data_IF_683068814671
#
_entry.id   IF_683068814671
#
_cell.length_a   1.000
_cell.length_b   1.000
_cell.length_c   1.000
_cell.angle_alpha   90.00
_cell.angle_beta   90.00
_cell.angle_gamma   90.00
#
_symmetry.space_group_name_H-M   'P 1'
#
loop_
_entity.id
_entity.type
_entity.pdbx_description
1 polymer ?
#
# COMPACT_ATOMS: atom_id res chain seq x y z
N UNK A 1 29.52 -20.79 -29.30
CA UNK A 1 27.92 -21.00 -30.02
C UNK A 1 27.18 -21.52 -29.62
N UNK A 2 26.48 -21.18 -28.90
CA UNK A 2 24.88 -21.24 -28.65
C UNK A 2 24.02 -19.83 -28.73
N UNK A 3 23.35 -19.34 -29.67
CA UNK A 3 22.47 -18.53 -29.53
C UNK A 3 20.77 -19.09 -29.10
N UNK A 4 20.96 -18.05 -27.95
CA UNK A 4 19.23 -18.79 -27.26
C UNK A 4 18.75 -17.67 -28.42
N UNK A 5 17.39 -18.73 -29.09
CA UNK A 5 16.31 -18.54 -30.26
C UNK A 5 15.72 -17.77 -29.53
N UNK A 6 14.83 -16.24 -29.71
CA UNK A 6 13.42 -16.21 -29.13
C UNK A 6 13.06 -14.81 -29.13
N UNK A 7 13.71 -13.60 -29.86
CA UNK A 7 13.44 -12.61 -30.16
C UNK A 7 13.39 -12.28 -31.72
N UNK A 8 12.38 -12.90 -32.44
CA UNK A 8 12.44 -12.77 -33.42
C UNK A 8 11.29 -11.55 -33.64
N UNK A 9 11.93 -10.16 -34.32
CA UNK A 9 10.89 -9.49 -35.26
C UNK A 9 9.95 -8.19 -34.70
N UNK A 10 10.29 -7.66 -33.67
CA UNK A 10 9.84 -6.05 -33.50
C UNK A 10 10.61 -5.31 -34.42
N UNK A 11 10.51 -4.36 -35.28
CA UNK A 11 10.72 -3.47 -35.79
C UNK A 11 11.50 -2.12 -34.56
N UNK A 12 12.62 -1.83 -34.88
CA UNK A 12 12.88 -1.01 -33.29
C UNK A 12 12.13 0.53 -33.60
N UNK A 13 11.43 0.56 -34.66
CA UNK A 13 11.01 1.86 -34.54
C UNK A 13 9.39 1.41 -34.65
N UNK A 14 8.88 0.32 -34.29
CA UNK A 14 7.55 -0.07 -34.03
C UNK A 14 6.96 0.49 -32.52
N UNK A 15 6.00 0.53 -32.19
CA UNK A 15 5.30 0.56 -30.63
C UNK A 15 6.29 -0.12 -30.02
N UNK A 16 6.18 -1.02 -29.84
CA UNK A 16 6.63 -2.51 -29.31
C UNK A 16 8.37 -2.45 -29.08
N UNK A 17 8.78 -2.01 -30.30
CA UNK A 17 10.32 -2.11 -30.02
C UNK A 17 10.79 -0.86 -29.13
N UNK A 18 10.09 0.55 -29.39
CA UNK A 18 10.40 1.41 -28.18
C UNK A 18 10.36 1.38 -27.44
N UNK A 19 9.54 0.68 -26.80
CA UNK A 19 8.95 0.03 -25.43
C UNK A 19 10.09 -0.69 -25.01
N UNK A 20 10.29 -1.37 -25.79
CA UNK A 20 11.46 -2.22 -25.17
C UNK A 20 12.97 -1.68 -25.23
N UNK A 21 13.11 -1.18 -25.89
CA UNK A 21 14.47 0.12 -25.84
C UNK A 21 14.42 0.92 -24.96
N UNK A 22 13.12 1.65 -24.51
CA UNK A 22 12.91 2.37 -23.38
C UNK A 22 13.32 2.03 -21.89
N UNK A 23 12.45 0.44 -21.87
CA UNK A 23 12.71 -0.30 -20.82
C UNK A 23 13.84 -0.49 -20.61
N UNK A 24 14.81 -0.92 -21.32
CA UNK A 24 16.53 -1.38 -21.20
C UNK A 24 17.06 -0.06 -20.65
N UNK A 25 16.74 0.85 -21.42
CA UNK A 25 17.75 2.02 -21.41
C UNK A 25 17.46 2.56 -20.32
N UNK A 26 16.19 1.98 -19.21
CA UNK A 26 15.62 2.61 -18.15
C UNK A 26 16.08 1.20 -16.97
N UNK A 27 16.49 0.43 -17.38
CA UNK A 27 16.92 -1.05 -16.49
C UNK A 27 18.28 -0.39 -16.41
N UNK A 28 18.73 -0.11 -16.95
CA UNK A 28 20.56 0.33 -16.98
C UNK A 28 20.82 1.60 -16.11
N UNK A 29 20.29 2.27 -16.90
CA UNK A 29 19.90 3.96 -15.93
C UNK A 29 19.56 3.68 -13.65
N UNK A 30 19.03 2.57 -14.16
CA UNK A 30 18.45 2.38 -12.50
C UNK A 30 19.39 1.39 -11.81
N UNK A 31 20.20 0.85 -12.67
CA UNK A 31 21.08 -0.12 -11.73
C UNK A 31 22.20 0.93 -11.69
N UNK A 32 22.56 1.91 -12.65
CA UNK A 32 23.82 2.51 -12.26
C UNK A 32 23.30 4.18 -11.24
N UNK A 33 22.20 4.35 -10.91
CA UNK A 33 21.85 5.47 -10.46
C UNK A 33 20.93 4.84 -8.62
N UNK A 34 21.17 3.27 -8.59
CA UNK A 34 20.69 3.05 -7.36
C UNK A 34 21.54 2.58 -6.31
N UNK A 35 23.44 2.33 -7.02
CA UNK A 35 24.36 2.17 -6.45
C UNK A 35 25.03 3.55 -5.83
N UNK A 36 24.27 4.58 -6.22
CA UNK A 36 24.88 5.99 -5.67
C UNK A 36 23.79 6.11 -4.36
N UNK A 37 24.60 6.34 -3.57
CA UNK A 37 24.31 6.74 -1.85
C UNK A 37 23.68 7.83 -1.93
N UNK A 38 22.57 8.36 -0.80
CA UNK A 38 21.65 9.09 -1.17
C UNK A 38 20.52 8.93 -2.56
N UNK A 39 20.80 8.70 -3.38
CA UNK A 39 20.21 8.74 -4.70
C UNK A 39 18.45 8.52 -4.34
N UNK A 40 18.11 7.03 -4.16
CA UNK A 40 17.11 6.37 -3.45
C UNK A 40 16.09 7.22 -2.78
N UNK A 41 16.72 7.88 -1.22
CA UNK A 41 16.09 8.87 -0.61
C UNK A 41 15.55 10.01 -1.28
N UNK A 42 16.55 10.30 -1.99
CA UNK A 42 16.15 11.71 -2.81
C UNK A 42 14.99 11.55 -3.53
N UNK A 43 14.63 10.18 -4.67
CA UNK A 43 12.97 10.47 -4.96
C UNK A 43 12.31 10.29 -4.25
N UNK A 44 12.18 10.24 -2.62
CA UNK A 44 11.29 10.59 -1.71
C UNK A 44 10.45 12.14 -1.59
N UNK A 45 11.61 12.96 -1.61
CA UNK A 45 11.65 14.30 -2.09
C UNK A 45 11.07 15.11 -3.21
N UNK A 46 11.59 14.46 -4.67
CA UNK A 46 11.12 14.55 -5.88
C UNK A 46 9.27 13.90 -5.64
N UNK A 47 9.30 13.23 -5.22
CA UNK A 47 7.51 12.37 -5.07
C UNK A 47 7.06 13.34 -4.25
N UNK A 48 7.75 13.91 -3.31
CA UNK A 48 6.73 14.91 -2.25
C UNK A 48 6.60 16.45 -3.06
N UNK A 49 7.52 16.89 -4.23
CA UNK A 49 7.52 17.92 -4.33
C UNK A 49 6.90 18.87 -5.48
N UNK A 50 5.27 19.04 -5.05
CA UNK A 50 4.40 19.95 -5.37
C UNK A 50 4.88 20.35 -6.64
N UNK A 51 5.71 21.15 -6.93
CA UNK A 51 6.68 21.85 -7.84
C UNK A 51 7.10 21.02 -8.79
N UNK A 52 7.00 19.84 -9.03
CA UNK A 52 7.66 18.82 -10.17
C UNK A 52 6.37 17.79 -10.62
N UNK A 53 6.37 18.29 -12.14
CA UNK A 53 5.05 17.29 -12.65
C UNK A 53 4.56 16.54 -12.44
N UNK A 54 3.48 15.80 -12.54
CA UNK A 54 3.02 15.01 -12.28
C UNK A 54 3.61 13.60 -13.09
N UNK A 55 4.16 13.52 -13.98
CA UNK A 55 4.40 12.24 -14.76
C UNK A 55 6.10 12.27 -14.24
N UNK A 56 6.55 13.08 -13.94
CA UNK A 56 8.33 12.73 -13.11
C UNK A 56 7.90 12.14 -11.85
N UNK A 57 7.10 13.04 -10.89
CA UNK A 57 6.56 12.14 -9.66
C UNK A 57 6.55 10.91 -9.64
N UNK A 58 5.23 10.58 -10.54
CA UNK A 58 5.05 8.86 -10.60
C UNK A 58 5.80 8.37 -11.09
N UNK A 59 7.28 8.48 -12.28
CA UNK A 59 8.16 7.76 -12.85
C UNK A 59 9.22 7.73 -11.39
N UNK A 60 9.67 8.44 -10.70
CA UNK A 60 10.35 8.57 -9.21
C UNK A 60 9.73 7.30 -8.26
N UNK A 61 8.26 7.69 -8.19
CA UNK A 61 7.95 6.57 -7.02
C UNK A 61 7.66 4.98 -7.77
N UNK A 62 7.58 4.93 -9.09
CA UNK A 62 8.00 3.34 -9.61
C UNK A 62 8.80 3.30 -10.02
N UNK A 63 9.91 4.07 -9.40
CA UNK A 63 11.58 3.81 -9.40
C UNK A 63 11.32 3.37 -8.33
N UNK A 64 11.66 4.23 -7.50
CA UNK A 64 11.66 3.88 -5.66
C UNK A 64 11.47 2.64 -5.36
N UNK A 65 10.31 2.72 -6.01
CA UNK A 65 9.39 1.06 -5.49
C UNK A 65 10.00 0.18 -5.87
N UNK A 66 10.53 0.10 -6.77
CA UNK A 66 11.57 -1.10 -8.01
C UNK A 66 12.92 -1.25 -7.16
N UNK A 67 13.64 -0.10 -6.42
CA UNK A 67 14.79 0.15 -5.70
C UNK A 67 14.45 -0.67 -4.58
N UNK A 68 13.60 -0.73 -3.67
CA UNK A 68 12.88 -0.96 -2.38
C UNK A 68 12.47 -2.12 -2.61
N UNK A 69 12.44 -2.93 -3.91
CA UNK A 69 11.87 -4.27 -4.35
C UNK A 69 12.91 -4.93 -4.30
N UNK A 70 14.36 -4.80 -4.82
CA UNK A 70 15.43 -5.53 -5.26
C UNK A 70 16.66 -4.81 -4.68
N UNK A 71 17.02 -4.01 -4.14
CA UNK A 71 18.23 -3.40 -3.27
C UNK A 71 17.94 -3.56 -1.66
N UNK A 72 16.69 -3.68 -1.32
CA UNK A 72 16.26 -3.58 0.18
C UNK A 72 17.06 -4.51 0.69
N UNK A 73 17.56 -5.78 0.63
CA UNK A 73 18.52 -6.98 0.94
C UNK A 73 19.17 -7.92 -0.01
N UNK A 74 20.06 -8.07 -0.27
CA UNK A 74 20.85 -9.48 -1.44
C UNK A 74 20.21 -10.40 -0.75
N UNK A 75 19.56 -11.21 -1.62
CA UNK A 75 18.73 -12.61 -1.14
C UNK A 75 19.63 -13.58 -1.97
N UNK A 76 20.58 -14.51 -1.27
CA UNK A 76 21.16 -15.32 -1.85
C UNK A 76 20.93 -16.65 -2.83
N UNK A 77 19.77 -16.31 -2.80
CA UNK A 77 19.14 -18.06 -2.93
C UNK A 77 18.02 -17.82 -3.68
N UNK A 78 18.17 -17.01 -5.14
CA UNK A 78 17.33 -17.28 -6.25
C UNK A 78 18.17 -17.53 -7.50
N UNK A 79 17.68 -19.34 -7.28
CA UNK A 79 18.03 -20.13 -8.01
C UNK A 79 17.47 -20.09 -9.54
N UNK A 80 16.79 -18.99 -9.70
CA UNK A 80 16.20 -18.76 -11.13
C UNK A 80 16.57 -17.27 -11.41
N UNK A 81 17.52 -16.73 -11.14
CA UNK A 81 18.40 -15.79 -11.77
C UNK A 81 19.45 -15.56 -12.40
N UNK A 82 18.63 -15.26 -13.45
CA UNK A 82 19.24 -15.13 -15.50
C UNK A 82 20.96 -14.50 -15.25
N UNK A 83 21.99 -15.19 -15.31
CA UNK A 83 23.25 -15.34 -15.22
C UNK A 83 24.61 -13.74 -14.92
N UNK A 84 23.34 -13.04 -13.85
CA UNK A 84 23.66 -11.22 -13.61
C UNK A 84 23.66 -11.20 -12.84
N UNK A 85 24.92 -12.19 -11.94
CA UNK A 85 25.05 -11.67 -10.07
C UNK A 85 25.82 -10.04 -10.01
N UNK A 86 26.17 -9.40 -11.14
CA UNK A 86 27.03 -8.15 -10.30
C UNK A 86 26.02 -6.99 -10.70
N UNK A 87 24.84 -7.05 -10.95
CA UNK A 87 24.39 -6.20 -10.80
C UNK A 87 23.09 -5.91 -9.37
N UNK A 88 23.01 -6.85 -8.05
CA UNK A 88 22.39 -6.92 -6.86
C UNK A 88 22.66 -5.69 -5.84
N UNK A 89 23.07 -4.79 -6.51
CA UNK A 89 23.76 -3.95 -5.04
C UNK A 89 22.90 -3.85 -4.17
N UNK A 90 22.96 -4.07 -3.10
CA UNK A 90 22.35 -3.29 -1.44
C UNK A 90 22.50 -1.91 -1.53
N UNK A 91 20.82 -1.29 -0.61
CA UNK A 91 21.41 -0.06 -0.33
C UNK A 91 21.53 0.07 1.23
N UNK A 92 22.41 1.38 0.98
CA UNK A 92 23.55 1.51 2.22
C UNK A 92 22.26 1.45 3.44
N UNK A 93 22.81 1.59 5.21
CA UNK A 93 21.86 1.16 6.05
C UNK A 93 21.45 2.93 6.18
N UNK A 94 22.89 3.86 6.22
CA UNK A 94 21.88 5.49 6.46
C UNK A 94 20.88 5.73 5.04
N UNK A 95 20.87 5.12 4.12
CA UNK A 95 19.81 5.66 2.75
C UNK A 95 18.61 4.61 3.51
N UNK A 96 18.18 3.56 4.07
CA UNK A 96 17.80 2.56 4.87
C UNK A 96 16.91 3.57 5.55
N UNK A 97 17.81 4.25 6.39
CA UNK A 97 17.30 4.52 7.61
C UNK A 97 16.67 6.25 7.82
N UNK A 98 17.49 7.02 6.56
CA UNK A 98 16.28 8.03 6.11
C UNK A 98 15.22 7.74 4.99
N UNK A 99 15.28 6.39 4.70
CA UNK A 99 13.84 6.37 4.02
C UNK A 99 13.10 5.38 4.92
N UNK A 100 13.03 4.87 5.67
CA UNK A 100 12.08 4.25 7.21
C UNK A 100 11.66 6.07 7.69
N UNK A 101 12.71 7.10 8.04
CA UNK A 101 11.96 8.11 8.21
C UNK A 101 11.42 8.76 8.16
N UNK A 102 11.29 8.76 6.65
CA UNK A 102 10.57 9.99 5.53
C UNK A 102 9.56 9.26 4.51
N UNK A 103 9.53 8.08 4.42
CA UNK A 103 8.65 7.27 3.38
C UNK A 103 6.74 7.23 3.97
N UNK A 104 6.62 7.58 5.32
CA UNK A 104 4.87 8.16 5.39
C UNK A 104 4.60 9.10 5.39
N UNK A 105 5.89 10.50 5.47
CA UNK A 105 5.42 11.68 5.31
C UNK A 105 5.20 12.03 3.37
N UNK A 106 6.13 11.19 3.37
CA UNK A 106 6.39 11.24 1.79
C UNK A 106 4.68 10.39 1.22
N UNK A 107 4.36 9.69 1.50
CA UNK A 107 3.04 9.19 1.09
C UNK A 107 1.80 10.40 1.05
N UNK A 108 2.31 11.25 2.41
CA UNK A 108 1.11 12.07 3.03
C UNK A 108 0.90 12.93 2.05
N UNK A 109 1.93 13.68 1.08
CA UNK A 109 2.40 14.77 0.31
C UNK A 109 2.20 14.24 -1.37
N UNK A 110 2.75 12.60 -1.21
CA UNK A 110 2.45 12.57 -2.88
C UNK A 110 0.68 12.73 -3.05
N UNK A 111 0.39 12.58 -4.63
CA UNK A 111 -0.71 12.19 -5.61
C UNK A 111 -1.26 10.89 -5.47
N UNK A 112 -2.34 10.75 -5.68
CA UNK A 112 -3.11 9.37 -5.64
C UNK A 112 -2.23 7.99 -6.50
N UNK A 113 -1.83 8.49 -7.55
CA UNK A 113 -1.01 7.62 -8.46
C UNK A 113 0.54 7.08 -7.97
N UNK A 114 1.21 8.31 -7.37
CA UNK A 114 2.63 7.64 -6.89
C UNK A 114 2.32 7.05 -5.21
N UNK A 115 1.06 7.62 -4.50
CA UNK A 115 0.65 7.11 -3.24
C UNK A 115 0.60 5.50 -3.14
N UNK A 116 -0.12 4.93 -4.33
CA UNK A 116 -0.12 3.42 -4.87
C UNK A 116 1.01 2.57 -4.84
N UNK A 117 1.94 3.44 -5.72
CA UNK A 117 3.66 2.85 -5.65
C UNK A 117 4.38 2.68 -4.29
N UNK A 118 4.11 3.82 -3.49
CA UNK A 118 4.96 4.31 -1.96
C UNK A 118 3.81 3.24 -1.32
N UNK A 119 2.82 2.88 -1.65
CA UNK A 119 2.12 2.06 -0.36
C UNK A 119 2.66 0.58 -1.05
N UNK A 120 3.06 0.29 -2.18
CA UNK A 120 3.66 -1.08 -2.43
C UNK A 120 4.82 -0.79 -1.67
N UNK A 121 6.14 -0.04 -1.67
CA UNK A 121 7.13 0.10 -1.02
C UNK A 121 6.97 -0.27 -0.16
N UNK A 122 6.21 0.24 1.07
CA UNK A 122 6.10 0.08 2.03
C UNK A 122 5.89 -1.06 2.93
N UNK A 123 4.85 -1.81 1.86
CA UNK A 123 4.68 -3.11 2.09
C UNK A 123 6.38 -4.16 2.19
N UNK A 124 7.03 -3.65 1.24
CA UNK A 124 7.97 -4.72 1.19
C UNK A 124 8.64 -4.23 2.43
N UNK A 125 9.19 -2.70 2.95
CA UNK A 125 10.05 -2.26 3.93
C UNK A 125 9.33 -2.91 5.57
N UNK A 126 8.08 -3.16 5.40
CA UNK A 126 7.84 -3.77 6.65
C UNK A 126 7.81 -5.25 6.82
N UNK A 127 7.46 -6.12 5.39
CA UNK A 127 7.53 -7.59 5.23
C UNK A 127 9.15 -7.75 5.94
N UNK A 128 10.45 -7.20 5.51
CA UNK A 128 12.01 -6.94 6.08
C UNK A 128 12.00 -6.78 7.19
N UNK A 129 11.57 -5.31 7.65
CA UNK A 129 11.97 -4.67 8.83
C UNK A 129 11.55 -4.52 9.72
N UNK A 130 10.02 -4.90 9.84
CA UNK A 130 9.36 -4.88 10.70
C UNK A 130 8.85 -6.30 11.85
N UNK A 131 9.17 -6.05 12.92
CA UNK A 131 9.62 -4.75 13.89
C UNK A 131 10.82 -4.72 14.34
N UNK A 132 11.34 -5.90 14.09
CA UNK A 132 12.72 -5.87 14.79
C UNK A 132 13.89 -4.65 14.11
N UNK A 133 13.88 -4.16 12.98
CA UNK A 133 14.92 -3.05 12.51
C UNK A 133 13.97 -2.20 12.12
N UNK A 134 13.14 -1.84 12.68
CA UNK A 134 12.34 -0.61 12.64
C UNK A 134 11.31 -0.56 13.77
N UNK A 135 11.76 -0.35 14.78
CA UNK A 135 11.03 0.07 15.93
C UNK A 135 10.61 1.29 15.99
N UNK A 136 9.28 1.33 16.72
CA UNK A 136 8.60 2.90 16.57
C UNK A 136 7.65 3.40 15.50
N UNK A 137 7.73 2.39 14.13
CA UNK A 137 7.18 2.65 13.16
C UNK A 137 5.40 3.00 13.54
N UNK A 138 5.12 2.10 14.16
CA UNK A 138 3.48 2.01 14.23
C UNK A 138 3.10 3.16 15.33
N UNK A 139 3.93 3.74 15.94
CA UNK A 139 4.01 5.13 16.62
C UNK A 139 3.93 6.13 16.14
N UNK A 140 4.74 6.14 15.33
CA UNK A 140 4.38 7.18 14.20
C UNK A 140 3.68 7.42 13.06
N UNK A 141 2.79 5.83 12.60
CA UNK A 141 1.13 5.75 12.30
C UNK A 141 0.28 6.05 12.99
N UNK A 142 0.20 5.67 14.08
CA UNK A 142 -0.86 6.16 15.23
C UNK A 142 -0.51 7.59 15.36
N UNK A 143 0.42 8.87 15.39
CA UNK A 143 0.78 9.74 15.36
C UNK A 143 -0.16 10.16 14.49
N UNK A 144 -0.15 10.07 13.08
CA UNK A 144 -0.85 10.77 11.60
C UNK A 144 -2.31 10.26 11.71
N UNK A 145 -2.87 9.25 12.48
CA UNK A 145 -3.87 9.12 12.38
C UNK A 145 -4.90 9.40 13.52
N UNK A 146 -4.30 9.50 14.79
CA UNK A 146 -5.07 10.07 15.44
C UNK A 146 -5.07 11.77 15.62
N UNK A 147 -4.64 12.60 15.33
CA UNK A 147 -4.91 13.93 15.00
C UNK A 147 -4.58 14.33 13.31
N UNK A 148 -5.15 13.98 12.32
CA UNK A 148 -4.56 14.22 10.91
C UNK A 148 -4.83 15.82 10.78
N UNK A 149 -4.18 16.70 10.38
CA UNK A 149 -4.44 17.75 9.84
C UNK A 149 -4.59 18.49 8.84
N UNK A 150 -5.28 17.33 8.14
CA UNK A 150 -6.21 17.54 7.08
C UNK A 150 -6.63 16.01 6.58
N UNK A 151 -7.69 16.25 5.40
CA UNK A 151 -8.10 14.72 4.88
C UNK A 151 -7.15 14.05 3.87
N UNK A 152 -5.95 14.52 3.62
CA UNK A 152 -4.49 13.70 2.86
C UNK A 152 -3.65 13.15 4.12
N UNK A 153 -3.96 13.19 4.90
CA UNK A 153 -3.21 13.04 6.15
C UNK A 153 -3.62 11.53 6.54
N UNK A 154 -5.15 11.75 6.88
CA UNK A 154 -5.76 10.79 7.32
C UNK A 154 -5.84 9.79 6.15
N UNK A 155 -6.31 10.30 4.64
CA UNK A 155 -6.07 9.04 3.94
C UNK A 155 -4.76 7.69 3.82
N UNK A 156 -3.67 9.41 3.82
CA UNK A 156 -2.55 8.22 3.83
C UNK A 156 -2.25 7.78 5.18
N UNK A 157 -2.11 8.19 6.41
CA UNK A 157 -2.24 7.14 7.75
C UNK A 157 -3.05 5.55 7.20
N UNK A 158 -4.12 6.31 6.84
CA UNK A 158 -5.57 4.90 6.67
C UNK A 158 -4.77 4.21 5.37
N UNK A 159 -4.02 4.50 4.81
CA UNK A 159 -3.22 3.91 3.33
C UNK A 159 -2.15 2.85 3.77
N UNK A 160 -1.61 3.34 4.40
CA UNK A 160 -0.37 2.68 5.34
C UNK A 160 -0.77 1.78 6.63
N UNK A 161 -1.68 1.67 7.18
CA UNK A 161 -2.25 1.11 8.00
C UNK A 161 -2.95 -0.07 7.12
N UNK A 162 -3.58 0.12 6.26
CA UNK A 162 -4.23 -1.01 4.73
C UNK A 162 -2.96 -1.88 5.08
N UNK A 163 -1.70 -1.07 4.74
CA UNK A 163 -0.79 -1.64 4.07
C UNK A 163 0.04 -2.98 5.00
N UNK A 164 0.28 -2.13 6.57
CA UNK A 164 0.27 -3.30 7.67
C UNK A 164 -0.55 -4.39 7.10
N UNK A 165 -2.00 -4.06 7.44
CA UNK A 165 -3.00 -5.21 7.26
C UNK A 165 -2.70 -5.97 6.38
N UNK A 166 -2.60 -6.26 5.20
CA UNK A 166 -1.74 -6.95 4.26
C UNK A 166 -0.46 -7.66 3.94
N UNK A 167 0.02 -6.86 4.82
CA UNK A 167 1.64 -7.89 5.16
C UNK A 167 1.72 -8.75 6.08
N UNK A 168 0.16 -8.67 7.04
CA UNK A 168 0.52 -9.69 7.55
C UNK A 168 -1.01 -10.33 7.73
N UNK A 169 -2.17 -10.25 6.94
CA UNK A 169 -2.97 -10.87 6.45
C UNK A 169 -3.13 -12.67 6.57
N UNK A 170 -2.60 -13.09 5.74
CA UNK A 170 -1.56 -14.33 5.82
C UNK A 170 -0.53 -14.91 6.51
N UNK A 171 0.11 -14.04 7.56
CA UNK A 171 0.88 -14.47 8.49
C UNK A 171 0.24 -15.51 9.28
N UNK A 172 1.38 -16.23 10.03
CA UNK A 172 0.87 -17.23 11.10
C UNK A 172 0.41 -15.91 12.15
N UNK A 173 -0.12 -17.04 12.99
CA UNK A 173 -1.09 -16.15 14.20
C UNK A 173 0.14 -15.26 15.49
N UNK A 174 1.68 -16.22 15.83
CA UNK A 174 2.25 -15.61 16.33
C UNK A 174 2.99 -14.64 15.48
N UNK A 175 2.95 -14.23 14.60
CA UNK A 175 3.33 -12.85 13.55
C UNK A 175 2.69 -11.76 13.74
N UNK A 176 1.24 -12.11 13.83
CA UNK A 176 0.07 -11.38 14.03
C UNK A 176 0.23 -10.77 15.26
N UNK A 177 0.64 -11.42 16.33
CA UNK A 177 0.74 -11.13 17.96
C UNK A 177 1.18 -9.83 18.00
N UNK A 178 2.62 -9.36 17.10
CA UNK A 178 3.37 -8.33 17.12
C UNK A 178 2.52 -6.78 16.79
N UNK A 179 1.69 -7.43 15.83
CA UNK A 179 0.87 -6.33 15.43
C UNK A 179 -0.35 -5.32 16.40
N UNK A 180 -0.79 -6.70 17.11
CA UNK A 180 -1.81 -6.48 17.54
C UNK A 180 -2.16 -5.47 18.87
N UNK A 181 -1.63 -5.12 19.74
CA UNK A 181 -1.46 -4.47 20.75
C UNK A 181 -1.17 -2.66 20.25
N UNK A 182 -0.68 -2.46 18.98
CA UNK A 182 -0.79 -1.32 18.52
C UNK A 182 -1.87 -1.11 17.15
N UNK A 183 -2.10 -2.26 16.88
CA UNK A 183 -3.75 -2.13 15.79
C UNK A 183 -4.46 -2.36 16.95
N UNK A 184 -4.97 -2.79 17.94
CA UNK A 184 -6.12 -2.25 18.90
C UNK A 184 -5.98 -0.76 19.48
N UNK A 185 -5.20 -0.55 19.35
CA UNK A 185 -4.80 1.21 19.80
C UNK A 185 -5.16 2.02 18.40
N UNK A 186 -4.82 1.38 17.25
CA UNK A 186 -5.50 2.34 16.08
C UNK A 186 -7.14 2.16 15.87
N UNK A 187 -7.54 1.20 16.22
CA UNK A 187 -9.26 0.50 15.53
C UNK A 187 -9.98 1.76 15.78
N UNK A 188 -9.83 1.91 17.15
CA UNK A 188 -10.91 3.03 17.71
C UNK A 188 -11.39 3.96 17.22
N UNK A 189 -10.01 4.56 16.73
CA UNK A 189 -9.57 6.05 15.90
C UNK A 189 -10.14 5.59 14.57
N UNK A 190 -9.90 4.76 14.00
CA UNK A 190 -10.58 4.12 12.26
C UNK A 190 -11.86 4.55 12.47
N UNK A 191 -12.45 3.77 13.49
CA UNK A 191 -14.46 3.91 13.60
C UNK A 191 -14.61 5.20 13.90
N UNK A 192 -13.66 6.13 14.57
CA UNK A 192 -14.01 7.28 14.98
C UNK A 192 -14.24 8.36 13.55
N UNK A 193 -12.88 8.03 12.63
CA UNK A 193 -13.37 8.95 11.47
C UNK A 193 -13.70 8.59 10.83
N UNK A 194 -14.38 7.77 10.32
CA UNK A 194 -15.35 6.62 9.79
C UNK A 194 -16.83 7.66 9.61
N UNK A 195 -17.32 7.70 11.17
CA UNK A 195 -18.40 7.45 11.97
C UNK A 195 -18.32 9.65 11.60
N UNK A 196 -17.14 9.94 11.69
CA UNK A 196 -17.51 11.68 11.45
C UNK A 196 -17.84 11.88 9.90
N UNK A 197 -17.24 11.49 9.26
CA UNK A 197 -17.47 11.40 7.71
C UNK A 197 -18.68 11.14 7.38
N UNK A 198 -19.39 10.47 7.90
CA UNK A 198 -20.72 9.25 7.64
C UNK A 198 -21.57 10.86 6.43
N UNK A 199 -21.94 11.56 7.09
CA UNK A 199 -22.94 12.39 6.32
C UNK A 199 -22.38 13.44 5.17
N UNK A 200 -21.06 13.52 5.35
CA UNK A 200 -19.88 13.90 4.15
C UNK A 200 -20.15 13.21 3.15
N UNK A 201 -20.65 13.96 1.96
CA UNK A 201 -20.78 13.42 0.95
C UNK A 201 -19.80 14.04 -0.48
N UNK A 202 -18.84 14.51 0.09
CA UNK A 202 -17.41 15.02 -0.81
C UNK A 202 -17.11 13.79 -1.57
N UNK A 203 -16.02 14.12 -2.30
CA UNK A 203 -15.66 12.88 -2.93
C UNK A 203 -14.30 12.42 -2.31
N UNK A 204 -13.40 13.34 -1.51
CA UNK A 204 -12.78 12.96 -0.29
C UNK A 204 -12.96 12.16 0.66
N UNK A 205 -14.65 12.15 1.41
CA UNK A 205 -15.01 11.39 2.28
C UNK A 205 -15.61 10.20 1.89
N UNK A 206 -16.06 9.70 0.39
CA UNK A 206 -16.21 8.83 -0.20
C UNK A 206 -14.65 7.57 0.00
N UNK A 207 -13.36 8.59 -0.35
CA UNK A 207 -12.70 7.85 -0.58
C UNK A 207 -12.39 7.26 1.00
N UNK A 208 -12.48 8.40 1.82
CA UNK A 208 -11.69 7.66 2.74
C UNK A 208 -12.92 6.35 3.86
N UNK A 209 -14.02 6.98 3.39
CA UNK A 209 -15.47 5.94 3.72
C UNK A 209 -14.34 4.27 3.23
N UNK A 210 -14.50 4.17 1.84
CA UNK A 210 -14.10 3.28 0.91
C UNK A 210 -12.69 2.43 1.47
N UNK A 211 -11.66 3.61 1.58
CA UNK A 211 -10.66 2.95 2.50
C UNK A 211 -10.90 2.25 4.42
N UNK A 212 -11.28 2.86 4.61
CA UNK A 212 -11.89 2.62 6.18
C UNK A 212 -12.56 1.30 6.03
N UNK A 213 -13.52 0.64 5.13
CA UNK A 213 -13.99 -0.11 4.91
C UNK A 213 -13.24 -1.44 5.03
N UNK A 214 -12.32 -0.98 3.66
CA UNK A 214 -11.02 -2.08 3.85
C UNK A 214 -10.32 -2.58 4.61
N UNK A 215 -9.88 -1.17 5.79
CA UNK A 215 -9.41 -1.56 6.58
C UNK A 215 -10.20 -2.52 7.75
N UNK A 216 -11.59 -2.09 7.86
CA UNK A 216 -12.11 -2.72 8.95
C UNK A 216 -11.92 -4.03 8.74
N UNK A 217 -12.69 -4.92 6.97
CA UNK A 217 -12.21 -5.89 6.40
C UNK A 217 -11.15 -6.59 7.18
N UNK A 218 -9.75 -6.18 6.82
CA UNK A 218 -7.85 -6.53 6.50
C UNK A 218 -7.98 -6.63 8.77
N UNK A 219 -8.34 -6.30 9.10
CA UNK A 219 -8.31 -6.10 11.00
C UNK A 219 -9.07 -7.03 11.53
N UNK A 220 -10.45 -7.16 10.39
CA UNK A 220 -11.64 -8.47 11.36
C UNK A 220 -10.47 -9.78 10.93
N UNK A 221 -9.85 -10.26 9.38
CA UNK A 221 -8.98 -11.54 9.40
C UNK A 221 -7.70 -11.29 9.86
N UNK A 222 -7.78 -10.34 11.10
CA UNK A 222 -6.62 -10.52 11.79
C UNK A 222 -6.82 -10.55 13.51
N UNK A 223 -8.13 -10.61 13.78
CA UNK A 223 -8.62 -11.19 15.03
C UNK A 223 -8.16 -12.07 15.04
N UNK A 224 -7.53 -12.67 15.97
CA UNK A 224 -7.17 -14.03 16.40
C UNK A 224 -7.89 -14.84 17.98
N UNK A 225 -9.08 -13.58 17.83
CA UNK A 225 -9.86 -13.89 19.40
C UNK A 225 -10.63 -15.06 18.47
N UNK A 226 -10.59 -16.32 18.70
CA UNK A 226 -11.41 -17.46 18.56
C UNK A 226 -12.79 -17.51 18.67
N UNK A 227 -13.09 -16.73 19.82
CA UNK A 227 -14.73 -16.73 20.84
C UNK A 227 -15.86 -15.96 19.94
N UNK A 228 -17.04 -16.07 19.70
CA UNK A 228 -17.57 -15.21 18.50
C UNK A 228 -18.42 -14.23 19.60
N UNK A 229 -18.62 -14.12 21.22
CA UNK A 229 -18.89 -13.09 22.24
C UNK A 229 -17.93 -11.91 22.57
N UNK A 230 -16.81 -12.65 22.46
CA UNK A 230 -15.52 -11.53 22.83
C UNK A 230 -15.79 -10.66 21.51
N UNK A 231 -15.34 -11.46 20.10
CA UNK A 231 -15.58 -10.62 19.35
C UNK A 231 -16.48 -9.73 19.09
N UNK A 232 -17.19 -9.85 19.66
CA UNK A 232 -18.72 -9.11 19.29
C UNK A 232 -18.50 -7.76 20.28
N UNK A 233 -18.13 -8.06 20.89
CA UNK A 233 -17.55 -7.17 22.32
C UNK A 233 -16.59 -5.87 21.30
N UNK A 234 -15.40 -5.93 20.19
CA UNK A 234 -14.79 -5.57 19.45
C UNK A 234 -15.60 -4.21 19.07
N UNK A 235 -14.86 -3.45 18.40
CA UNK A 235 -15.24 -2.06 17.99
C UNK A 235 -15.35 -2.21 16.98
N UNK A 236 -14.64 -3.46 15.79
CA UNK A 236 -15.13 -3.23 14.77
C UNK A 236 -16.33 -4.52 13.96
N UNK A 237 -17.11 -5.65 15.23
CA UNK A 237 -18.12 -5.86 15.08
C UNK A 237 -18.98 -4.84 15.17
N UNK A 238 -18.95 -3.90 15.75
CA UNK A 238 -19.89 -2.70 15.84
C UNK A 238 -19.53 -1.97 14.29
N UNK A 239 -18.71 -1.71 13.81
CA UNK A 239 -18.33 -1.48 12.66
C UNK A 239 -19.28 -2.20 11.02
N UNK A 240 -19.55 -3.37 11.14
CA UNK A 240 -19.52 -4.49 10.67
C UNK A 240 -21.19 -4.22 10.24
N UNK A 241 -21.70 -3.93 10.97
CA UNK A 241 -23.18 -3.30 11.51
C UNK A 241 -23.00 -1.60 10.45
N UNK A 242 -21.97 -1.36 10.65
CA UNK A 242 -22.39 0.06 10.04
C UNK A 242 -21.82 0.30 8.51
N UNK A 243 -20.87 -1.05 8.31
CA UNK A 243 -20.19 -1.27 6.89
C UNK A 243 -21.44 -1.89 6.09
N UNK A 244 -22.37 -2.43 6.88
CA UNK A 244 -23.70 -2.90 6.04
C UNK A 244 -24.31 -1.64 6.28
N UNK A 245 -24.82 -0.63 6.68
CA UNK A 245 -25.54 0.68 6.64
C UNK A 245 -25.17 1.48 5.39
N UNK A 246 -23.59 1.81 5.59
CA UNK A 246 -22.85 2.62 4.65
C UNK A 246 -23.27 1.68 3.04
N UNK A 247 -22.87 0.29 2.91
CA UNK A 247 -23.13 -0.12 1.74
C UNK A 247 -24.50 0.00 1.11
N UNK A 248 -25.77 -0.44 2.10
CA UNK A 248 -26.88 0.07 1.80
C UNK A 248 -26.78 1.16 1.31
N UNK A 249 -26.59 2.27 2.24
CA UNK A 249 -26.54 3.90 1.64
C UNK A 249 -25.91 3.70 0.21
N UNK A 250 -24.94 3.60 -0.23
CA UNK A 250 -23.99 3.41 -1.50
C UNK A 250 -25.00 2.97 -2.68
N UNK A 251 -25.13 1.31 -2.61
CA UNK A 251 -26.32 0.66 -3.11
C UNK A 251 -27.43 0.84 -3.60
N UNK A 252 -28.47 1.77 -3.07
CA UNK A 252 -29.48 2.86 -2.51
C UNK A 252 -29.82 3.38 -3.80
N UNK A 253 -28.10 4.07 -3.85
CA UNK A 253 -28.28 5.45 -4.72
C UNK A 253 -27.20 5.02 -5.81
N UNK A 254 -26.00 4.30 -6.16
CA UNK A 254 -25.52 3.66 -7.19
C UNK A 254 -26.43 3.30 -8.28
N UNK A 255 -27.66 2.63 -7.94
CA UNK A 255 -28.62 1.93 -9.19
C UNK A 255 -29.22 3.34 -9.84
N UNK A 256 -29.19 4.41 -9.01
CA UNK A 256 -30.66 5.46 -9.53
C UNK A 256 -29.43 6.13 -10.41
N UNK A 257 -28.00 6.19 -10.95
CA UNK A 257 -27.33 6.68 -11.64
C UNK A 257 -26.01 5.67 -12.16
N UNK A 258 -26.70 4.97 -13.25
CA UNK A 258 -26.08 4.19 -13.93
C UNK A 258 -25.59 4.92 -15.06
N UNK A 259 -24.00 5.43 -14.94
CA UNK A 259 -23.40 5.82 -15.91
C UNK A 259 -22.01 6.14 -15.37
N UNK A 260 -20.60 6.03 -15.41
CA UNK A 260 -19.66 6.26 -15.41
C UNK A 260 -18.64 6.49 -14.17
N UNK A 261 -18.34 5.29 -13.32
CA UNK A 261 -17.23 5.28 -13.49
C UNK A 261 -16.65 3.50 -13.12
N UNK A 262 -15.67 3.24 -14.60
CA UNK A 262 -15.45 1.91 -14.73
C UNK A 262 -14.56 1.59 -13.18
N UNK A 263 -15.00 0.94 -12.61
CA UNK A 263 -14.42 0.09 -11.41
C UNK A 263 -14.71 -0.97 -11.37
N UNK A 264 -13.86 -1.72 -11.88
CA UNK A 264 -13.61 -3.16 -12.67
C UNK A 264 -12.52 -3.91 -11.78
N UNK A 265 -11.97 -3.42 -10.79
CA UNK A 265 -10.97 -4.18 -9.77
C UNK A 265 -11.45 -4.27 -8.13
N UNK A 266 -12.49 -3.10 -7.60
CA UNK A 266 -12.43 -3.28 -6.41
C UNK A 266 -14.22 -3.63 -6.03
N UNK A 267 -14.76 -4.25 -6.70
CA UNK A 267 -15.86 -5.19 -6.27
C UNK A 267 -15.95 -6.26 -6.19
N UNK A 268 -14.91 -7.35 -6.31
CA UNK A 268 -14.80 -8.60 -6.11
C UNK A 268 -14.65 -8.80 -4.40
N UNK A 269 -14.00 -8.06 -3.73
CA UNK A 269 -13.80 -8.34 -2.20
C UNK A 269 -15.02 -7.70 -1.21
N UNK A 270 -15.16 -6.62 -1.78
CA UNK A 270 -16.70 -6.25 -1.14
C UNK A 270 -18.30 -6.93 -1.27
N UNK A 271 -18.14 -7.40 -2.23
CA UNK A 271 -19.20 -8.32 -2.62
C UNK A 271 -18.95 -9.65 -2.11
N UNK A 272 -17.38 -10.35 -1.78
CA UNK A 272 -16.94 -11.03 -0.62
C UNK A 272 -17.20 -10.87 0.93
N UNK A 273 -16.58 -10.28 0.50
CA UNK A 273 -16.94 -9.42 1.94
C UNK A 273 -18.89 -9.44 2.92
N UNK A 274 -19.69 -8.84 1.68
CA UNK A 274 -21.36 -8.93 1.91
C UNK A 274 -21.45 -10.28 1.27
N UNK A 275 -21.32 -11.47 1.01
CA UNK A 275 -21.59 -12.22 0.55
C UNK A 275 -21.28 -13.98 2.00
N UNK A 276 -19.66 -12.87 2.63
CA UNK A 276 -19.04 -13.69 3.90
C UNK A 276 -20.02 -13.44 4.93
N UNK A 277 -20.74 -12.74 4.83
CA UNK A 277 -21.62 -11.70 5.97
C UNK A 277 -23.41 -12.24 6.04
N UNK A 278 -24.29 -12.52 5.15
CA UNK A 278 -25.20 -12.75 4.46
C UNK A 278 -25.34 -14.09 4.82
N UNK A 279 -24.15 -15.17 5.43
CA UNK A 279 -24.29 -16.53 6.05
C UNK A 279 -24.55 -16.68 7.84
N UNK A 280 -24.47 -15.33 8.29
CA UNK A 280 -24.39 -14.96 9.72
C UNK A 280 -25.57 -14.84 10.24
N UNK A 281 -26.36 -15.75 10.65
CA UNK A 281 -27.62 -15.06 11.62
C UNK A 281 -27.35 -14.29 12.69
N UNK A 282 -28.27 -12.99 12.49
CA UNK A 282 -28.18 -11.99 13.56
C UNK A 282 -28.22 -12.33 14.98
#
# INVERSE_FOLDING_TARGET
MKRIAGEAGIPPTSIGGIRARALRTFRCCRSMCAKQQGFVPELLNIIADGNVPEPVRQSAAIFFKMSVGRSWEIIEDDEDSDDNAEDQGCLSEDDKNVIKANIVNAICEATEPARIQLAIAIQNIIRMDYPAKWPGFMDHLFAKISNPANASVLSAGLTVLYSVGKVYEFKRTKDKDVIAAPVSKIEPLVFYHCKQMLDNQSAEAVIIKKQGLKIIYVMTQLNSIDDREERAQTVWWKCKKWAMKLLDRIFDRGLRHSRIVNVHSTNMDVVQLFRSTQGMKI
#
